data_IF_695118630486
#
_entry.id   IF_695118630486
#
_cell.length_a   1.000
_cell.length_b   1.000
_cell.length_c   1.000
_cell.angle_alpha   90.00
_cell.angle_beta   90.00
_cell.angle_gamma   90.00
#
_symmetry.space_group_name_H-M   'P 1'
#
loop_
_entity.id
_entity.type
_entity.pdbx_description
1 polymer ?
#
# COMPACT_ATOMS: atom_id res chain seq x y z
N UNK A 1 6.95 5.65 -6.04
CA UNK A 1 6.38 5.06 -6.88
C UNK A 1 6.77 4.82 -8.33
N UNK A 2 7.94 5.15 -8.61
CA UNK A 2 8.54 4.80 -10.02
C UNK A 2 9.18 3.60 -10.18
N UNK A 3 9.57 2.97 -8.77
CA UNK A 3 9.50 1.76 -9.11
C UNK A 3 8.70 0.82 -9.50
N UNK A 4 7.37 0.83 -9.44
CA UNK A 4 6.16 -0.11 -10.18
C UNK A 4 6.33 0.31 -11.54
N UNK A 5 6.39 -1.14 -12.27
CA UNK A 5 6.22 -1.16 -14.05
C UNK A 5 5.37 0.04 -14.06
N UNK A 6 5.38 0.47 -15.40
CA UNK A 6 4.24 1.51 -15.85
C UNK A 6 3.28 0.42 -16.41
N UNK A 7 3.53 -1.05 -17.17
CA UNK A 7 2.92 -2.14 -17.61
C UNK A 7 2.53 -3.15 -16.39
N UNK A 8 1.80 -2.35 -15.54
CA UNK A 8 0.76 -3.14 -14.51
C UNK A 8 1.21 -3.35 -13.44
N UNK A 9 1.74 -2.63 -13.35
CA UNK A 9 3.28 -3.14 -11.59
C UNK A 9 2.30 -3.20 -10.47
N UNK A 10 2.38 -3.78 -9.93
CA UNK A 10 1.67 -4.36 -8.77
C UNK A 10 2.00 -4.00 -7.00
N UNK A 11 1.30 -3.00 -6.08
CA UNK A 11 1.90 -3.25 -4.75
C UNK A 11 1.13 -3.62 -4.13
N UNK A 12 1.14 -4.58 -2.59
CA UNK A 12 0.06 -4.92 -2.20
C UNK A 12 1.08 -4.53 -0.85
N UNK A 13 0.41 -4.05 0.38
CA UNK A 13 0.44 -3.75 1.67
C UNK A 13 -0.50 -3.44 2.46
N UNK A 14 -0.50 -3.51 3.65
CA UNK A 14 -1.67 -3.28 4.94
C UNK A 14 -1.54 -1.65 4.79
N UNK A 15 -2.55 -1.17 4.75
CA UNK A 15 -2.57 0.31 4.98
C UNK A 15 -3.75 0.95 5.86
N UNK A 16 -3.52 1.79 6.80
CA UNK A 16 -4.27 2.07 8.09
C UNK A 16 -3.73 2.41 9.01
N UNK A 17 -4.38 3.00 10.11
CA UNK A 17 -3.75 3.09 11.51
C UNK A 17 -3.04 1.64 12.10
N UNK A 18 -2.48 1.90 13.98
CA UNK A 18 -2.11 1.04 14.36
C UNK A 18 -3.18 -0.61 14.41
N UNK A 19 -4.32 0.06 14.75
CA UNK A 19 -5.22 -0.81 15.19
C UNK A 19 -6.10 -1.46 13.97
N UNK A 20 -6.07 -0.91 12.92
CA UNK A 20 -7.38 -1.04 11.88
C UNK A 20 -6.36 -0.62 10.43
N UNK A 21 -5.84 -2.06 9.63
CA UNK A 21 -5.60 -1.53 8.26
C UNK A 21 -6.23 -2.90 7.48
N UNK A 22 -6.49 -2.08 6.19
CA UNK A 22 -6.90 -2.99 5.21
C UNK A 22 -5.69 -3.38 4.04
N UNK A 23 -5.51 -4.88 3.74
CA UNK A 23 -4.76 -5.37 2.69
C UNK A 23 -5.14 -4.43 1.40
N UNK A 24 -4.58 -3.34 1.02
CA UNK A 24 -4.50 -2.72 -0.13
C UNK A 24 -3.50 -3.41 -1.28
N UNK A 25 -4.15 -3.17 -2.37
CA UNK A 25 -3.88 -3.28 -3.94
C UNK A 25 -3.52 -2.05 -4.60
N UNK A 26 -2.28 -1.63 -4.84
CA UNK A 26 -2.31 -0.36 -5.78
C UNK A 26 -1.64 -1.13 -7.34
N UNK A 27 -2.32 -0.44 -7.93
CA UNK A 27 -1.58 -0.96 -9.58
C UNK A 27 -1.52 -0.01 -10.44
N UNK A 28 -0.54 0.07 -11.01
CA UNK A 28 0.18 1.36 -12.08
C UNK A 28 -0.38 1.17 -13.24
N UNK A 29 -1.31 2.31 -14.33
CA UNK A 29 -1.23 1.95 -15.17
C UNK A 29 -0.60 3.26 -16.22
N UNK A 30 0.49 3.33 -16.66
CA UNK A 30 1.37 4.41 -17.03
C UNK A 30 1.30 5.15 -16.44
N UNK A 31 1.07 6.88 -16.32
CA UNK A 31 0.92 7.48 -15.10
C UNK A 31 -0.15 7.53 -14.30
N UNK A 32 -0.99 6.72 -14.16
CA UNK A 32 -2.46 6.64 -13.39
C UNK A 32 -2.01 5.56 -12.42
N UNK A 33 -2.95 5.57 -11.00
CA UNK A 33 -2.89 4.50 -9.75
C UNK A 33 -4.31 4.52 -9.62
N UNK A 34 -4.61 3.24 -9.51
CA UNK A 34 -5.34 2.34 -9.02
C UNK A 34 -5.26 1.96 -7.46
N UNK A 35 -6.26 1.94 -6.86
CA UNK A 35 -6.13 1.62 -4.93
C UNK A 35 -7.30 0.81 -5.14
N UNK A 36 -7.39 -0.35 -4.63
CA UNK A 36 -8.41 -1.22 -3.94
C UNK A 36 -7.80 -1.46 -2.96
N UNK A 37 -8.86 -1.89 -1.97
CA UNK A 37 -9.17 -2.31 -0.41
C UNK A 37 -9.52 -4.11 -0.76
N UNK A 38 -8.79 -4.94 0.03
CA UNK A 38 -9.28 -5.93 -0.40
C UNK A 38 -10.09 -6.89 1.04
N UNK A 39 -9.24 -6.83 2.04
CA UNK A 39 -10.00 -7.32 3.04
C UNK A 39 -9.09 -6.66 4.42
N UNK A 40 -10.28 -6.57 5.52
CA UNK A 40 -9.27 -6.03 6.79
C UNK A 40 -8.01 -6.95 7.51
N UNK A 41 -7.06 -6.53 8.10
CA UNK A 41 -5.61 -7.21 8.31
C UNK A 41 -5.50 -6.40 9.95
N UNK A 42 -4.17 -7.34 10.35
CA UNK A 42 -3.79 -6.52 11.31
C UNK A 42 -2.32 -7.37 11.43
N UNK A 43 -1.34 -5.90 10.89
CA UNK A 43 0.12 -6.10 10.52
C UNK A 43 0.88 -5.28 11.74
N UNK A 44 2.11 -5.89 12.10
CA UNK A 44 3.05 -5.08 12.77
C UNK A 44 3.18 -3.43 11.93
N UNK A 45 3.77 -2.07 12.93
CA UNK A 45 3.42 -1.28 12.20
C UNK A 45 4.48 -0.75 11.36
N UNK A 46 4.43 -0.06 9.90
CA UNK A 46 5.90 -0.01 9.04
C UNK A 46 6.66 1.29 9.64
N UNK A 47 7.65 1.07 10.05
CA UNK A 47 7.80 2.35 10.95
C UNK A 47 9.32 2.60 9.96
N UNK A 48 9.13 4.10 9.78
CA UNK A 48 10.51 4.82 9.25
C UNK A 48 9.70 6.02 8.90
N UNK A 49 10.74 6.87 7.58
CA UNK A 49 10.27 8.37 7.21
C UNK A 49 8.81 8.77 6.47
N UNK A 50 8.74 7.79 5.86
CA UNK A 50 6.79 7.65 5.33
C UNK A 50 6.15 6.67 5.88
N UNK A 51 6.30 6.26 6.91
CA UNK A 51 5.77 5.37 7.95
C UNK A 51 5.14 5.85 9.46
N UNK A 52 4.73 4.84 10.50
CA UNK A 52 4.98 5.13 11.62
C UNK A 52 6.64 6.38 12.35
N UNK A 53 5.97 6.94 12.58
CA UNK A 53 7.06 7.34 14.13
C UNK A 53 7.02 6.73 15.09
N UNK A 54 8.69 6.03 15.58
CA UNK A 54 8.33 5.36 16.63
C UNK A 54 7.75 6.31 17.99
#
# INVERSE_FOLDING_TARGET
LEQLSPDRGRLVMPVGTREQQWLTVVVRNGSAFTQREVEPVVFVPLVGEHGFRE
#
